data_IF_976359065380
#
_entry.id   IF_976359065380
#
_cell.length_a   1.000
_cell.length_b   1.000
_cell.length_c   1.000
_cell.angle_alpha   90.00
_cell.angle_beta   90.00
_cell.angle_gamma   90.00
#
_symmetry.space_group_name_H-M   'P 1'
#
loop_
_entity.id
_entity.type
_entity.pdbx_description
1 polymer ?
#
# COMPACT_ATOMS: atom_id res chain seq x y z
N UNK A 1 0.01 8.30 -3.40
CA UNK A 1 1.36 7.38 -3.93
C UNK A 1 2.44 7.81 -4.41
N UNK A 2 3.00 9.41 -4.46
CA UNK A 2 4.17 9.67 -4.95
C UNK A 2 4.97 9.29 -4.15
N UNK A 3 5.04 9.05 -2.70
CA UNK A 3 6.06 8.74 -1.51
C UNK A 3 6.17 7.39 -1.44
N UNK A 4 5.72 6.28 -2.30
CA UNK A 4 5.69 4.92 -1.88
C UNK A 4 6.99 4.34 -1.94
N UNK A 5 8.15 4.55 -3.20
CA UNK A 5 9.04 4.16 -3.20
C UNK A 5 9.87 4.50 -2.01
N UNK A 6 9.82 6.09 -1.66
CA UNK A 6 11.01 6.40 -0.44
C UNK A 6 10.63 6.20 0.60
N UNK A 7 9.14 5.39 1.05
CA UNK A 7 8.90 5.09 2.35
C UNK A 7 9.39 3.61 2.52
N UNK A 8 9.40 2.89 1.26
CA UNK A 8 9.70 1.46 0.96
C UNK A 8 11.73 1.42 1.10
N UNK A 9 12.39 2.23 0.61
CA UNK A 9 13.46 2.48 0.44
C UNK A 9 13.77 2.73 1.46
N UNK A 10 13.68 3.54 2.34
CA UNK A 10 13.68 4.29 3.72
C UNK A 10 13.49 3.14 4.95
N UNK A 11 12.45 2.09 5.20
CA UNK A 11 12.06 0.58 5.52
C UNK A 11 13.48 0.17 5.39
N UNK A 12 13.51 -0.47 4.26
CA UNK A 12 14.56 -0.99 3.96
C UNK A 12 16.00 -0.85 4.77
N UNK A 13 16.53 0.46 4.57
CA UNK A 13 17.76 0.97 4.90
C UNK A 13 17.70 0.69 6.33
N UNK A 14 16.18 1.37 7.46
CA UNK A 14 16.34 1.43 8.85
C UNK A 14 16.69 -0.35 9.12
N UNK A 15 15.95 -1.46 8.25
CA UNK A 15 15.89 -2.91 8.95
C UNK A 15 17.33 -3.20 8.77
N UNK A 16 17.98 -2.77 7.94
CA UNK A 16 19.77 -3.59 7.60
C UNK A 16 20.25 -2.17 8.51
N UNK A 17 20.75 -1.25 9.17
CA UNK A 17 21.17 -0.55 9.86
C UNK A 17 20.65 -0.77 11.67
N UNK A 18 19.14 -1.02 11.50
CA UNK A 18 19.18 -1.40 13.13
C UNK A 18 19.26 -3.07 13.19
N UNK A 19 19.06 -4.12 12.64
CA UNK A 19 19.46 -4.87 12.87
C UNK A 19 20.55 -5.56 13.62
N UNK A 20 20.29 -6.18 14.75
CA UNK A 20 21.28 -6.62 15.50
C UNK A 20 21.37 -7.78 15.02
N UNK A 21 22.93 -8.22 14.87
CA UNK A 21 23.61 -9.00 14.11
C UNK A 21 23.30 -10.57 15.10
N UNK A 22 22.52 -11.53 14.77
CA UNK A 22 22.79 -13.06 14.94
C UNK A 22 21.00 -12.97 16.13
N UNK A 23 20.33 -11.98 16.25
CA UNK A 23 19.17 -12.02 16.81
C UNK A 23 17.54 -11.89 16.09
N UNK A 24 18.05 -11.50 15.02
CA UNK A 24 16.39 -11.12 14.23
C UNK A 24 15.87 -10.33 15.08
N UNK A 25 16.32 -9.48 15.91
CA UNK A 25 15.35 -8.25 16.03
C UNK A 25 15.95 -6.76 16.04
N UNK A 26 15.26 -6.08 16.19
CA UNK A 26 15.46 -4.82 15.65
C UNK A 26 14.98 -4.57 16.83
N UNK A 27 16.28 -2.98 16.99
CA UNK A 27 16.26 -2.14 17.91
C UNK A 27 15.41 -0.73 17.56
N UNK A 28 14.45 -0.60 17.71
CA UNK A 28 13.53 0.56 17.97
C UNK A 28 13.28 1.77 19.11
N UNK A 29 14.39 2.02 19.53
CA UNK A 29 14.71 2.92 20.67
C UNK A 29 14.22 4.54 20.41
N UNK A 30 14.66 4.44 19.65
CA UNK A 30 14.14 5.99 18.54
C UNK A 30 12.74 6.24 18.32
N UNK A 31 12.44 7.13 18.93
CA UNK A 31 10.80 7.59 18.41
C UNK A 31 10.33 7.73 16.78
N UNK A 32 11.23 8.19 16.07
CA UNK A 32 11.35 8.28 14.59
C UNK A 32 11.10 7.09 13.91
N UNK A 33 12.22 6.36 14.18
CA UNK A 33 12.17 4.81 13.80
C UNK A 33 10.95 4.30 14.31
N UNK A 34 9.92 4.24 15.10
CA UNK A 34 9.10 4.07 15.36
C UNK A 34 7.86 4.50 14.38
N UNK A 35 7.82 5.76 14.59
CA UNK A 35 6.78 6.19 13.33
C UNK A 35 7.10 5.57 11.80
N UNK A 36 8.17 5.66 11.17
CA UNK A 36 8.47 4.96 10.01
C UNK A 36 7.87 3.21 10.08
N UNK A 37 8.06 2.64 10.66
CA UNK A 37 7.29 1.37 11.13
C UNK A 37 5.79 1.34 10.91
N UNK A 38 5.31 2.71 11.97
CA UNK A 38 4.23 2.63 11.83
C UNK A 38 3.47 3.16 10.34
N UNK A 39 4.23 3.90 10.00
CA UNK A 39 3.80 4.35 8.74
C UNK A 39 3.76 3.36 7.51
N UNK A 40 4.93 2.74 7.47
CA UNK A 40 4.72 1.29 6.46
C UNK A 40 3.81 0.45 6.92
N UNK A 41 3.47 0.34 8.13
CA UNK A 41 2.36 -0.72 8.35
C UNK A 41 0.92 -0.40 7.92
N UNK A 42 0.60 1.13 8.15
CA UNK A 42 -0.34 1.56 7.44
C UNK A 42 -0.35 1.53 6.16
N UNK A 43 0.50 1.73 5.25
CA UNK A 43 1.12 2.22 3.94
C UNK A 43 0.51 0.66 3.49
N UNK A 44 0.92 -0.68 4.36
CA UNK A 44 1.28 -2.14 3.90
C UNK A 44 -0.61 -2.45 3.98
N UNK A 45 -0.73 -2.13 4.98
CA UNK A 45 -2.41 -2.18 5.38
C UNK A 45 -3.15 -1.69 3.70
N UNK A 46 -3.40 -0.52 3.66
CA UNK A 46 -3.89 0.38 2.76
C UNK A 46 -3.40 -1.01 0.98
N UNK A 47 -2.82 -1.13 0.97
CA UNK A 47 -2.02 -2.04 -0.15
C UNK A 47 -2.65 -3.18 -0.16
N UNK A 48 -3.18 -3.64 0.76
CA UNK A 48 -3.46 -5.31 1.26
C UNK A 48 -4.59 -5.85 0.27
N UNK A 49 -4.94 -5.33 -0.65
CA UNK A 49 -6.03 -6.25 -0.98
C UNK A 49 -5.95 -6.68 -1.43
N UNK A 50 -5.02 -6.90 -2.52
CA UNK A 50 -4.78 -8.04 -3.24
C UNK A 50 -4.36 -9.53 -2.35
N UNK A 51 -3.86 -9.52 -1.32
CA UNK A 51 -3.50 -10.66 -0.18
C UNK A 51 -5.24 -11.02 0.20
N UNK A 52 -6.05 -10.86 -0.29
CA UNK A 52 -7.40 -10.89 0.63
C UNK A 52 -7.99 -12.38 0.40
N UNK A 53 -8.40 -12.87 0.46
CA UNK A 53 -9.58 -14.17 -0.21
C UNK A 53 -10.16 -13.43 -1.23
N UNK A 54 -11.30 -14.18 -1.96
CA UNK A 54 -11.62 -13.58 -3.96
C UNK A 54 -12.70 -12.75 -3.17
N UNK A 55 -13.56 -13.07 -1.99
CA UNK A 55 -14.68 -12.73 -1.84
C UNK A 55 -14.48 -11.48 -1.15
N UNK A 56 -13.62 -11.21 -0.71
CA UNK A 56 -13.45 -10.13 0.09
C UNK A 56 -12.79 -9.32 -0.95
N UNK A 57 -11.58 -9.30 -2.10
CA UNK A 57 -10.67 -8.74 -2.75
C UNK A 57 -12.01 -8.28 -3.61
N UNK A 58 -12.87 -8.62 -4.31
CA UNK A 58 -14.04 -8.23 -5.13
C UNK A 58 -14.83 -7.25 -4.59
N UNK A 59 -15.13 -7.70 -3.61
CA UNK A 59 -15.94 -6.59 -2.37
C UNK A 59 -15.14 -5.24 -2.48
N UNK A 60 -13.56 -5.25 -2.15
CA UNK A 60 -13.20 -3.80 -1.55
C UNK A 60 -12.75 -2.86 -3.31
N UNK A 61 -12.38 -3.74 -4.77
CA UNK A 61 -12.56 -3.65 -5.78
C UNK A 61 -13.69 -2.86 -6.54
N UNK A 62 -14.59 -3.17 -6.19
CA UNK A 62 -15.87 -2.44 -6.63
C UNK A 62 -15.98 -1.39 -5.63
N UNK A 63 -15.74 -1.20 -4.36
CA UNK A 63 -16.12 -0.10 -3.79
C UNK A 63 -14.50 1.22 -4.06
N UNK A 64 -13.70 1.06 -4.15
CA UNK A 64 -12.97 0.99 -4.53
C UNK A 64 -12.74 2.24 -6.33
N UNK A 65 -13.82 1.15 -7.21
CA UNK A 65 -14.08 1.71 -8.29
C UNK A 65 -15.24 2.59 -8.55
N UNK A 66 -16.05 2.32 -7.72
CA UNK A 66 -16.86 3.42 -7.29
C UNK A 66 -16.65 4.38 -6.88
N UNK A 67 -15.65 4.83 -5.49
CA UNK A 67 -15.13 6.06 -5.24
C UNK A 67 -14.50 6.90 -6.51
N UNK A 68 -13.62 5.99 -7.20
CA UNK A 68 -13.04 6.59 -8.45
C UNK A 68 -13.81 7.32 -9.41
N UNK A 69 -14.59 6.45 -9.76
CA UNK A 69 -15.77 7.16 -10.65
C UNK A 69 -16.75 8.07 -10.40
N UNK A 70 -17.33 8.00 -8.85
CA UNK A 70 -17.53 9.05 -8.23
C UNK A 70 -16.75 10.11 -8.44
N UNK A 71 -15.36 10.22 -7.89
CA UNK A 71 -14.50 11.36 -7.91
C UNK A 71 -14.67 11.82 -9.86
N UNK A 72 -14.89 10.79 -10.72
CA UNK A 72 -14.86 11.55 -12.24
C UNK A 72 -15.97 12.16 -12.64
N UNK A 73 -17.18 11.21 -11.88
CA UNK A 73 -18.14 12.38 -12.01
C UNK A 73 -18.52 13.35 -11.56
N UNK A 74 -17.65 14.08 -10.48
CA UNK A 74 -17.81 15.71 -9.77
C UNK A 74 -16.48 15.95 -10.17
N UNK A 75 -15.21 15.62 -10.95
CA UNK A 75 -14.43 16.31 -11.95
C UNK A 75 -15.25 17.04 -13.49
N UNK A 76 -16.26 16.01 -14.24
CA UNK A 76 -16.74 16.44 -15.06
C UNK A 76 -18.08 17.59 -14.57
N UNK A 77 -18.76 17.62 -13.84
CA UNK A 77 -19.76 18.06 -13.45
C UNK A 77 -19.01 19.93 -13.24
N UNK A 78 -17.70 20.07 -12.60
CA UNK A 78 -17.10 20.84 -12.64
C UNK A 78 -16.41 21.49 -13.54
N UNK A 79 -16.39 20.65 -14.61
CA UNK A 79 -16.01 21.03 -16.46
C UNK A 79 -14.14 20.76 -15.93
N UNK A 80 -13.37 20.17 -15.15
CA UNK A 80 -12.15 19.45 -14.94
C UNK A 80 -12.24 18.64 -15.97
N UNK A 81 -10.23 18.32 -16.44
CA UNK A 81 -10.45 16.81 -17.06
C UNK A 81 -10.30 15.67 -15.83
N UNK A 82 -10.83 14.70 -16.75
CA UNK A 82 -11.23 13.53 -15.69
C UNK A 82 -10.23 12.80 -15.73
N UNK A 83 -9.42 12.40 -14.44
CA UNK A 83 -8.40 12.00 -13.78
C UNK A 83 -8.33 10.26 -14.33
N UNK A 84 -7.15 9.65 -14.85
CA UNK A 84 -6.58 8.47 -14.79
C UNK A 84 -7.70 7.22 -14.37
N UNK A 85 -7.89 6.36 -14.88
CA UNK A 85 -9.19 5.67 -14.31
C UNK A 85 -10.52 5.77 -13.38
N UNK A 86 -10.74 6.99 -13.28
CA UNK A 86 -12.04 7.53 -12.98
C UNK A 86 -13.16 8.26 -14.13
N UNK A 87 -12.84 7.68 -15.37
CA UNK A 87 -14.02 8.01 -16.49
C UNK A 87 -14.58 6.66 -16.05
N UNK A 88 -16.18 6.32 -15.92
CA UNK A 88 -16.78 5.41 -16.00
C UNK A 88 -17.28 5.09 -17.27
N UNK A 89 -17.23 5.79 -18.44
CA UNK A 89 -17.71 5.20 -20.35
C UNK A 89 -16.03 4.88 -20.47
N UNK A 90 -15.02 5.06 -19.87
CA UNK A 90 -13.53 4.34 -20.64
C UNK A 90 -12.94 3.70 -19.65
N UNK A 91 -12.88 3.28 -18.20
CA UNK A 91 -11.85 2.55 -17.47
C UNK A 91 -12.85 1.20 -17.85
N UNK A 92 -11.53 0.09 -17.60
CA UNK A 92 -12.39 -1.05 -16.63
C UNK A 92 -11.79 -1.49 -15.74
N UNK A 93 -12.72 -2.12 -14.88
CA UNK A 93 -12.47 -2.39 -13.88
C UNK A 93 -10.95 -3.66 -13.69
N UNK A 94 -10.77 -4.38 -14.92
CA UNK A 94 -9.50 -4.94 -15.31
C UNK A 94 -8.59 -3.99 -15.47
N UNK A 95 -8.64 -3.10 -16.37
CA UNK A 95 -7.76 -1.86 -16.36
C UNK A 95 -6.92 -1.46 -15.07
N UNK A 96 -7.87 -0.93 -14.28
CA UNK A 96 -7.29 -0.38 -12.90
C UNK A 96 -6.60 -1.64 -12.08
N UNK A 97 -7.33 -2.98 -11.79
CA UNK A 97 -6.76 -3.67 -11.09
C UNK A 97 -5.42 -3.92 -11.08
N UNK A 98 -5.12 -4.38 -12.90
CA UNK A 98 -3.37 -4.70 -13.15
C UNK A 98 -2.90 -3.65 -12.75
N UNK A 99 -3.36 -2.55 -12.41
CA UNK A 99 -2.07 -0.98 -12.35
C UNK A 99 -2.23 -1.46 -10.36
N UNK A 100 -3.02 -1.95 -10.21
CA UNK A 100 -3.16 -2.22 -8.44
C UNK A 100 -1.94 -3.07 -8.16
N UNK A 101 -2.52 -4.18 -8.83
CA UNK A 101 -1.69 -5.51 -8.84
C UNK A 101 -0.06 -4.72 -8.92
N UNK A 102 0.30 -4.13 -9.94
CA UNK A 102 1.72 -4.06 -10.28
C UNK A 102 2.53 -3.02 -9.22
N UNK A 103 1.85 -2.24 -8.46
CA UNK A 103 1.58 -1.24 -7.56
C UNK A 103 2.03 -2.31 -6.07
N UNK A 104 1.02 -3.57 -5.97
CA UNK A 104 1.17 -4.13 -4.35
C UNK A 104 2.02 -5.43 -4.85
N UNK A 105 2.23 -5.90 -6.43
CA UNK A 105 3.33 -7.17 -6.66
C UNK A 105 4.96 -6.50 -6.35
N UNK A 106 4.96 -5.36 -6.26
CA UNK A 106 6.80 -4.90 -5.88
C UNK A 106 7.16 -6.22 -5.17
N UNK A 107 8.07 -7.24 -5.14
CA UNK A 107 8.87 -7.94 -4.09
C UNK A 107 9.46 -7.71 -3.04
N UNK A 108 9.32 -6.16 -2.99
CA UNK A 108 10.05 -5.27 -1.51
C UNK A 108 8.46 -4.92 -0.94
N UNK A 109 7.61 -4.67 -1.56
CA UNK A 109 5.96 -4.61 -0.91
C UNK A 109 5.70 -5.82 0.02
N UNK A 110 5.93 -7.06 -0.80
CA UNK A 110 5.44 -8.22 -0.28
C UNK A 110 6.76 -8.33 0.90
N UNK A 111 7.91 -8.05 0.46
CA UNK A 111 9.04 -8.40 1.20
C UNK A 111 8.74 -7.63 3.02
N UNK A 112 8.57 -6.19 2.45
CA UNK A 112 8.43 -5.51 3.81
C UNK A 112 7.22 -5.89 4.87
N UNK A 113 6.03 -6.52 3.91
CA UNK A 113 5.01 -6.28 4.52
C UNK A 113 5.38 -7.97 5.39
N UNK A 114 5.84 -9.00 5.23
CA UNK A 114 6.32 -9.83 5.73
C UNK A 114 7.49 -9.88 6.70
N UNK A 115 8.55 -8.82 6.82
CA UNK A 115 9.21 -8.61 8.03
C UNK A 115 8.63 -7.35 8.90
N UNK A 116 7.07 -6.56 8.27
CA UNK A 116 6.69 -5.74 9.44
C UNK A 116 5.87 -6.91 9.70
N UNK A 117 5.13 -8.15 9.34
CA UNK A 117 4.43 -9.06 10.17
C UNK A 117 5.18 -9.92 10.97
N UNK A 118 6.30 -9.85 10.75
CA UNK A 118 6.90 -10.96 11.60
C UNK A 118 7.39 -9.91 13.12
N UNK A 119 7.29 -8.59 12.57
CA UNK A 119 7.73 -7.39 13.52
C UNK A 119 6.69 -7.53 15.29
N UNK A 120 5.08 -7.92 14.57
CA UNK A 120 4.24 -8.18 15.17
C UNK A 120 4.47 -9.06 16.02
N UNK A 121 4.90 -10.30 16.10
CA UNK A 121 4.60 -11.14 17.20
C UNK A 121 6.18 -10.61 18.02
N UNK A 122 6.58 -9.67 18.01
CA UNK A 122 7.13 -9.29 19.13
C UNK A 122 7.08 -8.20 20.05
N UNK A 123 5.94 -7.45 19.77
CA UNK A 123 5.36 -6.08 20.03
C UNK A 123 4.26 -6.86 20.96
N UNK A 124 3.50 -7.89 20.83
CA UNK A 124 2.44 -8.53 21.89
C UNK A 124 3.48 -9.19 23.01
#
# INVERSE_FOLDING_TARGET
MSKHMSLLADLKTMVETKKVAGSGVLLLDNYVDRIQVLQNMVHCADLSNPTKPREVYVKWVGRIMEEFFQQGDKERAQGMDISPMCDRENATVAKSQVMDERAASCDECICATKQVMKMKCFLM
#
